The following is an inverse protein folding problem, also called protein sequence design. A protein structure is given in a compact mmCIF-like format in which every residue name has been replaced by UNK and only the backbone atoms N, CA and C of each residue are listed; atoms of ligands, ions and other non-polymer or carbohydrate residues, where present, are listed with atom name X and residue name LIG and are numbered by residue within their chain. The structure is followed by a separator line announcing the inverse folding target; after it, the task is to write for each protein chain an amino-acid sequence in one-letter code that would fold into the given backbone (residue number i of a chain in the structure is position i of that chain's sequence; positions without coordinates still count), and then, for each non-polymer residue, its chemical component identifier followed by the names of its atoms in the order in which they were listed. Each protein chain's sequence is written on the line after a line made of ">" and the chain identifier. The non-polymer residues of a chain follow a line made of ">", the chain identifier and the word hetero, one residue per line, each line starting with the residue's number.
data_IF_627354366084
#
_entry.id   IF_627354366084
#
_cell.length_a   1.000
_cell.length_b   1.000
_cell.length_c   1.000
_cell.angle_alpha   90.00
_cell.angle_beta   90.00
_cell.angle_gamma   90.00
#
_symmetry.space_group_name_H-M   'P 1'
#
loop_
_entity.id
_entity.type
_entity.pdbx_description
1 polymer ?
#
# COMPACT_ATOMS: atom_id res chain seq x y z
N UNK A 1 31.20 -10.59 -2.31
CA UNK A 1 30.23 -11.41 -2.89
C UNK A 1 29.28 -11.17 -4.19
N UNK A 2 29.22 -11.04 -5.73
CA UNK A 2 28.96 -10.36 -6.50
C UNK A 2 27.13 -11.56 -6.85
N UNK A 3 26.40 -11.00 -6.35
CA UNK A 3 24.61 -11.73 -6.39
C UNK A 3 24.90 -11.83 -8.01
N UNK A 4 24.59 -13.40 -8.91
CA UNK A 4 24.56 -13.58 -10.23
C UNK A 4 22.94 -12.80 -11.02
N UNK A 5 22.37 -12.96 -10.23
CA UNK A 5 20.49 -12.66 -11.06
C UNK A 5 20.53 -11.72 -11.70
N UNK A 6 21.65 -10.10 -11.59
CA UNK A 6 21.18 -9.11 -12.56
C UNK A 6 22.00 -9.18 -13.59
N UNK A 7 21.85 -9.75 -14.11
CA UNK A 7 22.85 -9.74 -15.42
C UNK A 7 21.96 -10.58 -16.64
N UNK A 8 21.08 -11.33 -16.30
CA UNK A 8 20.37 -11.62 -18.06
C UNK A 8 18.68 -11.25 -18.46
N UNK A 9 18.34 -9.71 -18.42
CA UNK A 9 17.20 -9.05 -19.17
C UNK A 9 17.16 -8.30 -20.09
N UNK A 10 18.84 -8.00 -20.30
CA UNK A 10 19.36 -7.12 -21.40
C UNK A 10 19.25 -7.29 -22.71
N UNK A 11 18.97 -8.18 -23.35
CA UNK A 11 19.29 -8.88 -24.39
C UNK A 11 18.14 -10.03 -25.57
N UNK A 12 17.15 -9.65 -25.45
CA UNK A 12 15.96 -10.18 -26.39
C UNK A 12 14.75 -8.81 -26.33
N UNK A 13 14.66 -7.56 -27.17
CA UNK A 13 14.16 -7.04 -28.08
C UNK A 13 13.95 -7.33 -29.47
N UNK A 14 13.33 -8.60 -29.20
CA UNK A 14 12.84 -9.17 -30.64
C UNK A 14 11.55 -10.04 -30.56
N UNK A 15 10.47 -9.46 -30.83
CA UNK A 15 9.26 -10.38 -30.18
C UNK A 15 8.64 -10.16 -29.17
N UNK A 16 7.91 -9.08 -28.87
CA UNK A 16 7.07 -8.71 -27.78
C UNK A 16 5.40 -9.70 -28.09
N UNK A 17 5.39 -10.63 -28.07
CA UNK A 17 3.77 -11.14 -27.92
C UNK A 17 3.17 -10.97 -26.71
N UNK A 18 2.07 -10.84 -26.54
CA UNK A 18 1.13 -10.48 -25.56
C UNK A 18 1.18 -11.39 -24.17
N UNK A 19 1.26 -12.48 -24.25
CA UNK A 19 1.18 -13.61 -23.50
C UNK A 19 1.81 -13.13 -22.15
N UNK A 20 3.66 -12.38 -22.44
CA UNK A 20 4.21 -12.31 -21.65
C UNK A 20 3.93 -11.16 -20.60
N UNK A 21 2.96 -10.35 -20.39
CA UNK A 21 2.04 -9.22 -19.94
C UNK A 21 1.28 -9.83 -18.64
N UNK A 22 0.47 -11.19 -19.00
CA UNK A 22 -0.52 -11.79 -18.23
C UNK A 22 0.57 -12.42 -16.82
N UNK A 23 1.03 -13.33 -17.17
CA UNK A 23 2.14 -13.99 -16.36
C UNK A 23 2.92 -13.35 -15.38
N UNK A 24 3.49 -12.01 -16.28
CA UNK A 24 4.14 -11.21 -15.11
C UNK A 24 3.44 -10.60 -14.19
N UNK A 25 1.99 -9.63 -14.76
CA UNK A 25 1.28 -9.33 -14.02
C UNK A 25 0.87 -10.23 -12.59
N UNK A 26 0.44 -11.50 -12.99
CA UNK A 26 -0.16 -11.90 -11.93
C UNK A 26 1.36 -12.35 -10.49
N UNK A 27 2.63 -12.36 -11.55
CA UNK A 27 3.64 -13.02 -10.63
C UNK A 27 3.56 -11.66 -9.36
N UNK A 28 3.62 -10.33 -9.87
CA UNK A 28 4.14 -8.92 -9.30
C UNK A 28 2.85 -8.62 -8.21
N UNK A 29 1.49 -9.46 -8.83
CA UNK A 29 0.29 -9.41 -7.46
C UNK A 29 0.64 -10.47 -6.89
N UNK A 30 0.60 -11.37 -7.14
CA UNK A 30 1.02 -12.77 -5.80
C UNK A 30 2.17 -12.52 -5.08
N UNK A 31 3.61 -11.33 -5.66
CA UNK A 31 4.38 -11.46 -4.50
C UNK A 31 3.82 -9.64 -3.65
N UNK A 32 3.12 -8.96 -4.36
CA UNK A 32 2.82 -7.76 -3.19
C UNK A 32 1.42 -8.39 -2.37
N UNK A 33 0.73 -9.28 -2.52
CA UNK A 33 -0.10 -9.85 -1.94
C UNK A 33 0.71 -10.56 -0.60
N UNK A 34 1.60 -11.37 -0.72
CA UNK A 34 2.59 -12.12 -0.08
C UNK A 34 2.86 -10.67 1.03
N UNK A 35 3.52 -9.94 0.89
CA UNK A 35 3.87 -8.96 1.35
C UNK A 35 3.27 -8.14 2.20
N UNK A 36 1.84 -7.64 1.21
CA UNK A 36 0.67 -7.45 2.25
C UNK A 36 0.31 -8.27 3.79
N UNK A 37 -0.19 -8.99 3.62
CA UNK A 37 -0.66 -10.40 4.16
C UNK A 37 0.48 -10.07 5.49
N UNK A 38 1.67 -10.38 5.32
CA UNK A 38 3.32 -10.11 6.21
C UNK A 38 2.89 -8.63 7.01
N UNK A 39 2.60 -7.50 6.23
CA UNK A 39 2.50 -6.43 7.13
C UNK A 39 1.22 -6.29 7.89
N UNK A 40 0.07 -6.44 7.26
CA UNK A 40 -0.92 -7.08 8.12
C UNK A 40 -0.76 -7.80 9.50
N UNK A 41 -0.12 -9.02 9.21
CA UNK A 41 -0.40 -9.80 10.36
C UNK A 41 0.97 -9.36 11.61
N UNK A 42 1.52 -8.37 11.28
CA UNK A 42 2.20 -7.52 12.71
C UNK A 42 1.83 -6.71 13.28
N UNK A 43 0.74 -6.04 12.52
CA UNK A 43 -0.15 -5.10 13.42
C UNK A 43 -0.88 -5.81 14.62
N UNK A 44 -0.83 -5.22 15.92
CA UNK A 44 -1.54 -5.86 16.75
C UNK A 44 -3.16 -5.32 16.66
N UNK A 45 -3.48 -4.77 15.72
CA UNK A 45 -4.81 -4.91 15.59
C UNK A 45 -5.69 -6.08 15.10
N UNK A 46 -4.55 -6.72 13.99
CA UNK A 46 -5.27 -8.27 13.35
C UNK A 46 -4.91 -9.75 14.03
N UNK A 47 -4.06 -9.33 15.31
CA UNK A 47 -3.96 -10.71 16.02
C UNK A 47 -4.51 -11.97 16.26
N UNK A 48 -5.67 -11.33 16.32
CA UNK A 48 -6.55 -12.78 16.64
C UNK A 48 -7.34 -13.07 15.55
N UNK A 49 -6.92 -12.86 14.17
CA UNK A 49 -7.76 -13.36 12.95
C UNK A 49 -6.88 -14.47 12.35
N UNK A 50 -7.93 -15.41 12.43
CA UNK A 50 -7.47 -16.81 11.04
C UNK A 50 -7.00 -16.42 10.19
N UNK A 51 -6.10 -17.64 9.78
CA UNK A 51 -5.54 -17.14 8.33
C UNK A 51 -6.93 -16.88 7.05
N UNK A 52 -7.94 -17.51 7.65
CA UNK A 52 -8.95 -17.33 6.60
C UNK A 52 -9.47 -15.25 6.53
N UNK A 53 -9.84 -14.81 8.02
CA UNK A 53 -10.58 -13.68 8.36
C UNK A 53 -9.13 -12.56 7.52
N UNK A 54 -7.52 -12.57 7.82
CA UNK A 54 -6.91 -12.37 6.93
C UNK A 54 -6.83 -12.32 5.88
N UNK A 55 -7.15 -13.04 4.99
CA UNK A 55 -7.15 -12.65 3.88
C UNK A 55 -8.48 -11.64 3.26
N UNK A 56 -9.28 -12.61 4.21
CA UNK A 56 -11.04 -11.09 3.41
C UNK A 56 -10.41 -9.92 3.89
N UNK A 57 -9.73 -9.35 5.00
CA UNK A 57 -8.81 -8.19 5.46
C UNK A 57 -7.69 -7.60 4.32
N UNK A 58 -7.09 -8.72 3.52
CA UNK A 58 -6.79 -8.59 2.45
C UNK A 58 -7.31 -8.04 1.54
N UNK A 59 -7.93 -9.13 0.88
CA UNK A 59 -9.28 -8.41 -0.26
C UNK A 59 -9.91 -6.97 -0.07
N UNK A 60 -9.85 -7.15 1.24
CA UNK A 60 -10.74 -5.75 1.32
C UNK A 60 -10.34 -4.46 1.62
N UNK A 61 -8.80 -4.28 1.95
CA UNK A 61 -7.83 -3.59 1.51
C UNK A 61 -6.84 -3.30 0.15
N UNK A 62 -6.41 -2.03 0.05
CA UNK A 62 -5.82 -1.88 -0.99
C UNK A 62 -4.32 -0.82 -0.72
N UNK A 63 -2.86 -1.04 -1.13
CA UNK A 63 -2.63 -0.58 -0.97
C UNK A 63 -2.02 1.10 -2.13
N UNK A 64 -1.71 2.09 -1.44
CA UNK A 64 -1.50 3.28 -2.17
C UNK A 64 -0.38 4.23 -1.49
N UNK A 65 0.02 4.45 -2.44
CA UNK A 65 1.26 5.59 -2.33
C UNK A 65 0.95 6.81 -2.60
N UNK A 66 1.08 7.53 -2.00
CA UNK A 66 1.19 9.23 -1.33
C UNK A 66 2.37 9.90 -1.41
N UNK A 67 2.13 10.96 -2.45
CA UNK A 67 2.91 12.14 -2.52
C UNK A 67 3.53 12.48 -1.05
N UNK A 68 4.12 13.27 -1.01
CA UNK A 68 4.01 14.73 0.33
C UNK A 68 3.09 16.00 -0.22
N UNK A 69 2.36 16.33 0.62
CA UNK A 69 1.31 17.32 0.73
C UNK A 69 -0.23 17.26 0.24
N UNK A 70 -0.10 15.11 -0.83
CA UNK A 70 -1.69 14.97 -1.44
C UNK A 70 -2.45 14.65 0.36
N UNK A 71 -3.48 15.37 0.12
CA UNK A 71 -4.63 15.20 1.00
C UNK A 71 -5.68 14.08 0.40
N UNK A 72 -5.88 13.38 0.96
CA UNK A 72 -6.71 11.44 0.54
C UNK A 72 -7.21 11.30 1.67
N UNK A 73 -7.85 11.97 2.52
CA UNK A 73 -9.45 12.24 3.81
C UNK A 73 -10.08 13.81 3.51
N UNK A 74 -10.61 14.13 3.50
CA UNK A 74 -11.69 15.12 3.99
C UNK A 74 -12.76 14.80 4.59
N UNK A 75 -13.11 15.59 5.70
CA UNK A 75 -14.12 15.12 7.12
C UNK A 75 -15.48 15.61 5.87
N UNK A 76 -16.16 14.49 5.99
CA UNK A 76 -17.76 14.65 5.10
C UNK A 76 -17.44 14.66 4.11
N UNK A 77 -16.37 13.51 3.34
CA UNK A 77 -16.28 12.30 2.63
C UNK A 77 -17.42 10.68 2.84
N UNK A 78 -18.13 10.19 2.23
CA UNK A 78 -19.12 9.55 2.53
C UNK A 78 -18.44 8.30 2.64
N UNK A 79 -18.53 7.26 4.01
CA UNK A 79 -18.02 6.37 4.34
C UNK A 79 -17.13 6.01 5.82
N UNK A 80 -17.31 5.34 6.70
CA UNK A 80 -16.00 4.66 7.27
C UNK A 80 -15.20 4.33 6.42
N UNK A 81 -13.76 4.43 6.89
CA UNK A 81 -12.59 4.38 6.24
C UNK A 81 -11.76 4.09 7.08
N UNK A 82 -10.48 3.03 7.14
CA UNK A 82 -9.61 2.77 7.57
C UNK A 82 -8.26 2.73 7.22
N UNK A 83 -7.54 3.66 7.40
CA UNK A 83 -6.28 4.32 6.99
C UNK A 83 -5.02 3.22 7.57
N UNK A 84 -4.38 2.24 7.17
CA UNK A 84 -2.88 1.68 7.87
C UNK A 84 -1.49 2.52 6.99
N UNK A 85 -1.06 3.42 7.82
CA UNK A 85 0.43 3.62 7.66
C UNK A 85 1.38 2.65 7.73
N UNK A 86 1.90 2.33 6.37
CA UNK A 86 2.65 1.55 6.05
C UNK A 86 4.22 1.80 5.66
N UNK A 87 4.72 3.19 5.63
CA UNK A 87 5.33 3.71 5.70
C UNK A 87 5.42 5.19 5.59
N UNK A 88 6.43 5.95 6.07
CA UNK A 88 5.78 7.96 6.42
C UNK A 88 5.43 8.12 7.63
N UNK A 89 5.03 9.51 7.21
CA UNK A 89 4.42 10.11 8.13
C UNK A 89 2.60 10.94 7.74
N UNK A 90 1.54 11.10 8.31
CA UNK A 90 0.53 12.05 8.47
C UNK A 90 0.10 12.97 8.95
N UNK A 91 0.25 13.75 8.93
CA UNK A 91 -0.32 14.72 9.21
C UNK A 91 -1.95 15.59 9.38
N UNK A 92 -2.42 14.60 10.36
CA UNK A 92 -3.81 15.26 10.75
C UNK A 92 -3.92 16.79 11.01
N UNK A 93 -5.12 17.67 10.44
CA UNK A 93 -5.14 19.08 10.78
C UNK A 93 -6.61 19.27 10.21
N UNK A 94 -6.96 20.41 11.10
CA UNK A 94 -8.89 20.78 10.78
C UNK A 94 -8.52 22.30 10.26
N UNK A 95 -9.42 23.04 9.27
CA UNK A 95 -9.34 23.91 9.23
C UNK A 95 -10.45 24.82 9.75
N UNK A 96 -10.05 26.35 10.52
CA UNK A 96 -10.58 27.51 11.16
C UNK A 96 -11.76 27.67 10.57
N UNK A 97 -12.54 28.76 11.44
CA UNK A 97 -13.24 29.17 10.44
C UNK A 97 -13.32 30.45 9.71
N UNK A 98 -11.73 30.91 9.86
CA UNK A 98 -11.13 31.77 9.20
C UNK A 98 -10.12 31.15 8.54
N UNK A 99 -9.63 29.95 7.90
CA UNK A 99 -9.07 29.51 6.73
C UNK A 99 -7.52 28.59 7.21
N UNK A 100 -8.16 28.84 8.57
CA UNK A 100 -5.76 28.78 9.28
C UNK A 100 -6.32 27.14 9.34
N UNK A 101 -4.48 26.81 9.02
CA UNK A 101 -4.38 25.58 9.35
C UNK A 101 -4.18 24.83 11.04
N UNK A 102 -5.04 23.96 11.45
CA UNK A 102 -4.55 23.33 12.63
C UNK A 102 -4.41 21.93 12.78
N UNK A 103 -2.95 22.38 12.90
CA UNK A 103 -2.39 20.29 13.17
C UNK A 103 -2.70 20.04 14.40
N UNK A 104 -3.33 18.79 14.38
CA UNK A 104 -4.31 17.88 15.55
C UNK A 104 -3.05 16.91 15.91
N UNK A 105 -2.60 16.07 14.87
CA UNK A 105 -1.61 15.08 15.70
C UNK A 105 -0.28 15.05 14.14
N UNK A 106 0.53 14.30 14.40
CA UNK A 106 1.17 14.02 13.13
C UNK A 106 1.94 12.36 13.47
N UNK A 107 1.71 11.35 12.72
CA UNK A 107 1.55 10.29 12.52
C UNK A 107 2.67 9.31 12.11
N UNK A 108 3.94 9.37 12.54
CA UNK A 108 4.81 8.58 12.35
C UNK A 108 4.57 7.19 12.21
N UNK A 109 5.03 6.10 10.81
CA UNK A 109 5.72 4.89 10.83
C UNK A 109 6.67 4.59 11.14
#
# INVERSE_FOLDING_TARGET
>A
MPNAFSKLTKRLMSGRTAAATAAETEYIEASALRDKIGYLSMMDLFRDLSPAEMQEIDRATRMQTCTAGRVFYMPGETGEVLFILKKGAVQIYRMSPEGRKLVIANLPQ
#
